data_IF_544506890880
#
_entry.id   IF_544506890880
#
_cell.length_a   1.000
_cell.length_b   1.000
_cell.length_c   1.000
_cell.angle_alpha   90.00
_cell.angle_beta   90.00
_cell.angle_gamma   90.00
#
_symmetry.space_group_name_H-M   'P 1'
#
loop_
_entity.id
_entity.type
_entity.pdbx_description
1 polymer ?
#
# COMPACT_ATOMS: atom_id res chain seq x y z
N UNK A 1 -22.29 -20.11 -8.92
CA UNK A 1 -21.12 -19.22 -8.88
C UNK A 1 -20.32 -18.39 -10.05
N UNK A 2 -20.59 -16.90 -9.46
CA UNK A 2 -20.30 -15.91 -10.63
C UNK A 2 -18.85 -15.27 -10.48
N UNK A 3 -18.07 -15.56 -11.44
CA UNK A 3 -16.22 -15.24 -11.66
C UNK A 3 -16.54 -13.88 -12.04
N UNK A 4 -15.25 -12.91 -11.17
CA UNK A 4 -15.43 -11.52 -10.85
C UNK A 4 -14.43 -11.03 -12.03
N UNK A 5 -13.48 -11.60 -11.96
CA UNK A 5 -12.12 -11.21 -12.59
C UNK A 5 -11.42 -12.60 -13.26
N UNK A 6 -10.79 -12.73 -14.77
CA UNK A 6 -10.32 -14.00 -14.83
C UNK A 6 -8.54 -14.05 -14.61
N UNK A 7 -7.86 -12.98 -14.09
CA UNK A 7 -6.84 -12.85 -13.68
C UNK A 7 -6.32 -13.26 -12.28
N UNK A 8 -5.33 -14.24 -12.17
CA UNK A 8 -5.31 -15.04 -10.87
C UNK A 8 -4.87 -13.51 -10.15
N UNK A 9 -5.22 -13.37 -8.73
CA UNK A 9 -4.88 -12.77 -7.87
C UNK A 9 -3.75 -13.42 -7.18
N UNK A 10 -2.48 -12.68 -7.03
CA UNK A 10 -1.42 -13.03 -6.70
C UNK A 10 -0.90 -12.74 -5.34
N UNK A 11 -1.47 -11.42 -4.55
CA UNK A 11 -1.40 -10.85 -3.35
C UNK A 11 -2.23 -9.27 -3.30
N UNK A 12 -2.30 -8.77 -2.09
CA UNK A 12 -3.57 -8.81 -1.55
C UNK A 12 -4.41 -7.87 -1.85
N UNK A 13 -5.44 -8.09 -1.64
CA UNK A 13 -7.15 -7.03 -2.09
C UNK A 13 -7.15 -6.26 -1.22
N UNK A 14 -8.21 -5.34 -1.99
CA UNK A 14 -8.33 -4.12 -0.77
C UNK A 14 -9.82 -3.99 -1.49
N UNK A 15 -10.42 -3.38 -0.70
CA UNK A 15 -11.89 -2.89 -1.22
C UNK A 15 -12.04 -1.34 -0.81
N UNK A 16 -12.49 -0.58 -2.08
CA UNK A 16 -12.53 0.43 -2.33
C UNK A 16 -13.57 1.06 -0.85
N UNK A 17 -13.56 2.01 -0.51
CA UNK A 17 -14.53 3.04 0.02
C UNK A 17 -15.98 2.50 0.03
N UNK A 18 -16.44 2.21 -0.51
CA UNK A 18 -18.04 2.65 -0.76
C UNK A 18 -18.55 1.13 -1.27
N UNK A 19 -17.05 0.03 -1.62
CA UNK A 19 -17.93 -1.10 -1.71
C UNK A 19 -17.84 -1.55 -3.02
N UNK A 20 -17.80 -0.75 -3.66
CA UNK A 20 -18.18 -1.18 -5.29
C UNK A 20 -17.34 -1.43 -6.25
N UNK A 21 -15.32 -1.37 -5.52
CA UNK A 21 -14.58 -1.63 -6.75
C UNK A 21 -13.53 -2.60 -5.21
N UNK A 22 -12.83 -3.37 -5.92
CA UNK A 22 -11.95 -4.12 -5.59
C UNK A 22 -10.42 -3.11 -6.36
N UNK A 23 -9.36 -3.39 -5.16
CA UNK A 23 -7.87 -3.23 -5.63
C UNK A 23 -7.25 -4.70 -6.02
N UNK A 24 -6.18 -5.51 -6.75
CA UNK A 24 -5.37 -6.41 -6.20
C UNK A 24 -4.44 -6.00 -7.42
N UNK A 25 -3.08 -7.17 -7.00
CA UNK A 25 -2.10 -7.12 -7.82
C UNK A 25 -2.25 -8.41 -8.61
N UNK A 26 -1.79 -8.14 -9.64
CA UNK A 26 -1.09 -9.30 -10.91
C UNK A 26 0.28 -9.18 -10.58
N UNK A 27 0.89 -9.96 -11.51
CA UNK A 27 2.55 -10.37 -11.46
C UNK A 27 3.20 -8.95 -12.20
N UNK A 28 2.68 -8.12 -12.39
CA UNK A 28 3.37 -6.78 -13.21
C UNK A 28 2.03 -6.16 -12.95
N UNK A 29 0.99 -6.26 -11.97
CA UNK A 29 0.40 -4.85 -12.66
C UNK A 29 -0.31 -4.42 -11.27
N UNK A 30 -0.57 -3.22 -10.49
CA UNK A 30 -2.33 -3.08 -9.99
C UNK A 30 -2.60 -2.84 -10.31
N UNK A 31 -4.43 -3.26 -10.57
CA UNK A 31 -5.57 -3.49 -11.28
C UNK A 31 -6.81 -3.26 -10.11
N UNK A 32 -7.69 -2.37 -10.38
CA UNK A 32 -8.92 -2.41 -9.92
C UNK A 32 -10.16 -2.68 -10.74
N UNK A 33 -11.02 -3.84 -10.49
CA UNK A 33 -12.14 -4.08 -10.70
C UNK A 33 -13.28 -3.44 -9.78
N UNK A 34 -14.82 -3.28 -10.71
CA UNK A 34 -16.01 -3.04 -10.04
C UNK A 34 -16.12 -4.54 -9.82
N UNK A 35 -17.59 -4.61 -9.51
CA UNK A 35 -18.13 -5.49 -9.14
C UNK A 35 -18.83 -6.60 -10.25
N UNK A 36 -19.09 -6.12 -11.40
CA UNK A 36 -19.62 -6.41 -12.47
C UNK A 36 -18.52 -7.47 -13.36
N UNK A 37 -17.12 -7.35 -12.99
CA UNK A 37 -16.22 -7.84 -13.47
C UNK A 37 -15.58 -6.37 -14.42
N UNK A 38 -15.82 -5.60 -14.44
CA UNK A 38 -14.76 -5.07 -15.91
C UNK A 38 -13.54 -4.07 -14.67
N UNK A 39 -12.34 -4.48 -15.20
CA UNK A 39 -11.55 -4.22 -14.66
C UNK A 39 -10.52 -3.50 -15.43
N UNK A 40 -9.39 -2.48 -14.65
CA UNK A 40 -8.48 -1.44 -15.34
C UNK A 40 -7.07 -1.56 -14.68
N UNK A 41 -5.77 -1.65 -15.26
CA UNK A 41 -4.94 -1.31 -14.84
C UNK A 41 -4.42 -0.29 -14.90
N UNK A 42 -4.26 0.35 -13.37
CA UNK A 42 -3.99 1.97 -12.65
C UNK A 42 -2.59 1.68 -12.45
N UNK A 43 -1.69 0.98 -12.47
CA UNK A 43 0.17 0.97 -12.52
C UNK A 43 0.85 0.30 -12.60
N UNK A 44 1.93 -0.07 -13.02
CA UNK A 44 2.96 -0.96 -13.31
C UNK A 44 3.46 -1.09 -11.88
N UNK A 45 3.54 -2.46 -11.63
CA UNK A 45 4.15 -2.76 -9.66
C UNK A 45 5.31 -4.09 -10.15
N UNK A 46 6.17 -4.35 -9.44
CA UNK A 46 6.56 -5.36 -9.51
C UNK A 46 6.06 -6.49 -8.51
N UNK A 47 7.12 -6.51 -7.23
CA UNK A 47 6.35 -7.85 -6.14
C UNK A 47 5.29 -6.61 -4.95
N UNK A 48 3.75 -6.78 -5.43
CA UNK A 48 2.90 -6.40 -4.57
C UNK A 48 2.57 -6.64 -3.19
N UNK A 49 3.00 -6.36 -2.03
CA UNK A 49 2.89 -7.09 -0.82
C UNK A 49 2.04 -6.19 0.07
N UNK A 50 1.66 -5.02 -0.19
CA UNK A 50 0.60 -4.20 0.98
C UNK A 50 -0.40 -3.52 -0.24
N UNK A 51 -2.19 -3.44 0.12
CA UNK A 51 -2.44 -2.52 -0.33
C UNK A 51 -3.89 -1.85 0.66
N UNK A 52 -3.90 -0.30 0.53
CA UNK A 52 -4.94 -0.21 1.71
C UNK A 52 -5.38 1.26 1.04
N UNK A 53 -6.81 1.44 1.47
CA UNK A 53 -7.34 2.38 0.10
C UNK A 53 -7.85 3.21 1.72
N UNK A 54 -7.75 4.99 1.02
CA UNK A 54 -7.79 5.69 2.20
C UNK A 54 -9.54 5.85 2.27
N UNK A 55 -10.40 5.71 3.53
CA UNK A 55 -11.73 6.03 3.57
C UNK A 55 -12.06 7.32 3.25
N UNK A 56 -11.14 8.41 3.37
CA UNK A 56 -11.65 9.59 3.19
C UNK A 56 -10.74 10.22 1.85
N UNK A 57 -9.69 10.42 1.16
CA UNK A 57 -9.18 10.87 0.21
C UNK A 57 -9.74 9.70 -0.86
N UNK A 58 -9.74 8.89 -1.01
CA UNK A 58 -10.07 8.02 -2.10
C UNK A 58 -8.68 7.48 -2.87
N UNK A 59 -7.66 7.49 -2.22
CA UNK A 59 -6.30 7.34 -2.86
C UNK A 59 -6.09 5.44 -2.25
N UNK A 60 -5.01 5.27 -3.07
CA UNK A 60 -4.64 3.79 -2.82
C UNK A 60 -3.02 3.48 -1.89
N UNK A 61 -2.87 3.19 -1.26
CA UNK A 61 -1.56 2.67 -0.48
C UNK A 61 -1.02 1.41 -1.21
N UNK A 62 0.20 1.51 -1.98
CA UNK A 62 0.53 0.08 -2.18
C UNK A 62 2.23 -0.05 -2.15
N UNK A 63 2.62 -0.84 -1.45
CA UNK A 63 3.53 -1.46 -1.04
C UNK A 63 4.25 -2.44 -2.28
N UNK A 64 5.00 -1.68 -3.12
CA UNK A 64 5.90 -2.39 -4.39
C UNK A 64 7.48 -2.61 -4.26
N UNK A 65 7.52 -3.62 -3.83
CA UNK A 65 9.37 -3.91 -3.87
C UNK A 65 9.80 -3.15 -2.53
N UNK A 66 9.00 -3.07 -1.13
CA UNK A 66 9.21 -2.44 0.10
C UNK A 66 8.85 -0.99 -0.02
N UNK A 67 8.80 -0.12 -1.61
CA UNK A 67 8.69 0.81 -1.30
C UNK A 67 6.96 1.15 -1.65
N UNK A 68 6.43 2.48 -0.69
CA UNK A 68 4.80 2.84 -0.47
C UNK A 68 4.89 3.77 -1.45
N UNK A 69 3.82 3.48 -2.58
CA UNK A 69 3.24 4.59 -3.33
C UNK A 69 1.71 4.84 -2.95
N UNK A 70 1.38 6.33 -2.96
CA UNK A 70 0.22 6.53 -2.70
C UNK A 70 -0.28 6.76 -5.03
N UNK A 71 -1.63 6.52 -4.66
CA UNK A 71 -2.39 6.86 -6.14
C UNK A 71 -4.09 6.62 -6.24
N UNK A 72 -4.69 7.95 -7.04
CA UNK A 72 -5.90 7.71 -7.45
C UNK A 72 -6.56 6.03 -7.69
N UNK A 73 -7.35 5.69 -7.64
CA UNK A 73 -7.97 4.78 -8.43
C UNK A 73 -8.39 3.96 -10.06
N UNK A 74 -7.79 5.39 -10.86
CA UNK A 74 -7.47 5.34 -12.31
C UNK A 74 -5.70 5.60 -12.09
N UNK A 75 -5.11 5.73 -11.53
CA UNK A 75 -3.21 5.81 -11.68
C UNK A 75 -2.97 6.77 -11.86
N UNK A 76 -4.10 8.02 -11.26
CA UNK A 76 -3.50 9.39 -11.32
C UNK A 76 -3.04 9.84 -10.12
N UNK A 77 -2.28 11.05 -9.67
CA UNK A 77 -1.28 11.34 -8.73
C UNK A 77 -0.80 10.19 -7.98
N UNK A 78 -0.07 9.59 -8.64
CA UNK A 78 0.99 8.34 -7.92
C UNK A 78 2.10 8.87 -7.47
N UNK A 79 2.81 8.84 -6.20
CA UNK A 79 3.51 9.53 -5.25
C UNK A 79 4.02 8.60 -4.71
N UNK A 80 5.41 8.28 -4.49
CA UNK A 80 6.58 7.99 -3.68
C UNK A 80 6.60 8.57 -2.86
N UNK A 81 6.27 7.73 -1.45
CA UNK A 81 6.17 7.70 0.24
C UNK A 81 7.73 7.69 0.72
N UNK A 82 8.17 8.95 0.70
CA UNK A 82 9.82 8.99 0.81
C UNK A 82 10.15 8.23 2.70
N UNK A 83 10.25 7.09 2.78
CA UNK A 83 10.52 6.54 4.33
C UNK A 83 11.92 6.03 4.01
N UNK A 84 12.44 5.92 5.38
CA UNK A 84 13.82 5.72 5.67
C UNK A 84 13.97 4.16 5.01
N UNK A 85 13.11 3.25 4.90
CA UNK A 85 13.68 1.42 4.92
C UNK A 85 12.50 0.61 4.20
N UNK A 86 12.77 -0.29 4.09
CA UNK A 86 11.82 -1.05 3.43
C UNK A 86 10.08 -1.32 4.21
N UNK A 87 9.13 -0.92 3.79
CA UNK A 87 8.05 -1.04 3.75
C UNK A 87 7.69 -2.74 4.28
N UNK A 88 7.32 -3.29 5.37
CA UNK A 88 6.10 -3.97 4.94
C UNK A 88 5.09 -4.56 5.36
N UNK A 89 4.04 -3.27 6.17
CA UNK A 89 3.19 -3.17 6.08
C UNK A 89 2.38 -1.96 6.02
N UNK A 90 1.27 -1.09 5.75
CA UNK A 90 0.89 0.12 5.85
C UNK A 90 -0.62 -0.27 5.73
N UNK A 91 -1.25 0.81 6.47
CA UNK A 91 -2.90 0.98 6.96
C UNK A 91 -3.38 3.02 6.83
N UNK A 92 -3.77 3.04 5.97
CA UNK A 92 -5.22 4.47 5.83
C UNK A 92 -5.11 4.71 7.66
N UNK A 93 -5.55 5.97 8.25
CA UNK A 93 -6.20 6.41 9.30
C UNK A 93 -7.23 6.62 8.74
N UNK A 94 -8.85 5.92 9.17
CA UNK A 94 -9.16 6.46 9.17
C UNK A 94 -10.00 7.59 9.13
N UNK A 95 -10.28 8.68 7.90
CA UNK A 95 -10.72 9.83 8.05
C UNK A 95 -9.26 10.75 7.99
N UNK A 96 -8.17 10.80 7.92
CA UNK A 96 -6.99 11.72 7.83
C UNK A 96 -6.19 11.28 6.48
N UNK A 97 -5.41 12.01 6.32
CA UNK A 97 -4.08 11.93 4.86
C UNK A 97 -2.99 10.84 5.65
N UNK A 98 -2.83 10.20 6.97
CA UNK A 98 -2.12 9.84 7.11
C UNK A 98 -2.14 8.35 6.98
N UNK A 99 -0.52 7.60 7.06
CA UNK A 99 -0.50 6.24 6.68
C UNK A 99 0.54 5.69 7.95
N UNK A 100 0.14 4.81 8.56
CA UNK A 100 0.70 4.11 9.70
C UNK A 100 1.36 3.01 8.83
N UNK A 101 3.16 2.94 9.08
CA UNK A 101 3.85 2.29 8.21
C UNK A 101 4.66 1.71 9.11
N UNK A 102 4.98 -0.04 9.13
CA UNK A 102 5.98 -0.88 9.40
C UNK A 102 7.24 -0.44 8.44
N UNK A 103 8.28 -0.54 8.68
CA UNK A 103 9.25 -0.25 7.99
C UNK A 103 10.24 -1.57 8.89
N UNK A 104 11.14 -1.99 7.84
CA UNK A 104 12.64 -2.49 8.25
C UNK A 104 13.57 -2.11 7.54
N UNK A 105 14.81 -1.44 8.38
CA UNK A 105 16.23 -0.94 7.74
C UNK A 105 16.90 -2.01 8.43
N UNK A 106 18.12 -1.70 7.66
CA UNK A 106 19.59 -2.57 7.95
C UNK A 106 20.26 -1.06 8.96
N UNK A 107 20.79 -1.06 9.57
CA UNK A 107 21.86 -0.78 9.95
C UNK A 107 23.12 -1.18 10.83
N UNK A 108 24.30 -1.20 10.30
CA UNK A 108 25.31 -1.73 11.06
C UNK A 108 24.90 -2.96 11.06
N UNK A 109 24.52 -3.47 9.80
CA UNK A 109 24.63 -5.46 9.21
C UNK A 109 23.51 -5.37 10.34
N UNK A 110 22.86 -4.70 11.26
CA UNK A 110 21.73 -5.26 11.81
C UNK A 110 20.13 -4.83 11.54
N UNK A 111 19.11 -5.53 11.59
CA UNK A 111 17.65 -5.35 10.41
C UNK A 111 16.93 -4.39 11.97
N UNK A 112 16.80 -3.47 11.91
CA UNK A 112 15.73 -2.83 13.19
C UNK A 112 14.11 -2.45 12.18
N UNK A 113 13.39 -2.78 12.77
CA UNK A 113 11.69 -3.07 12.50
C UNK A 113 11.20 -1.02 13.48
N UNK A 114 10.90 -0.73 12.44
CA UNK A 114 10.24 0.67 13.02
C UNK A 114 8.68 0.61 12.40
N UNK A 115 8.00 1.49 13.29
CA UNK A 115 6.71 2.32 13.02
C UNK A 115 6.93 3.67 12.68
N UNK A 116 6.29 4.15 11.78
CA UNK A 116 6.44 5.02 11.00
C UNK A 116 5.47 5.53 10.84
N UNK A 117 4.38 7.24 11.06
CA UNK A 117 3.00 7.65 10.54
C UNK A 117 4.27 8.34 9.16
N UNK A 118 3.29 8.78 8.07
CA UNK A 118 3.58 9.53 7.43
C UNK A 118 2.30 10.08 6.94
N UNK A 119 2.30 11.15 5.69
CA UNK A 119 1.36 11.72 5.06
C UNK A 119 1.12 11.31 3.47
N UNK A 120 0.41 11.56 2.74
CA UNK A 120 0.26 10.54 1.16
C UNK A 120 1.25 11.34 0.44
N UNK A 121 2.07 11.95 0.79
CA UNK A 121 3.05 12.55 -0.03
C UNK A 121 4.45 12.36 0.31
N UNK A 122 4.67 11.98 1.98
CA UNK A 122 6.02 11.87 2.77
C UNK A 122 6.35 13.26 2.85
N UNK A 123 5.80 14.35 2.87
CA UNK A 123 5.80 15.64 3.25
C UNK A 123 6.24 15.73 5.22
N UNK A 124 5.13 15.05 5.50
CA UNK A 124 5.28 14.46 7.13
C UNK A 124 5.52 13.11 6.96
N UNK A 125 6.68 12.95 8.34
CA UNK A 125 7.09 11.78 8.95
C UNK A 125 7.41 11.80 10.23
N UNK A 126 6.85 11.18 10.83
CA UNK A 126 7.65 10.41 12.67
C UNK A 126 7.71 9.25 12.86
N UNK A 127 8.57 8.93 13.32
CA UNK A 127 8.61 8.15 13.79
C UNK A 127 7.43 7.74 15.18
N UNK A 128 7.03 6.54 15.72
CA UNK A 128 6.35 6.11 16.38
C UNK A 128 6.92 5.54 17.10
N UNK A 129 7.49 4.21 16.81
CA UNK A 129 8.05 3.60 18.14
C UNK A 129 9.23 2.98 16.98
N UNK A 130 10.48 1.78 17.83
CA UNK A 130 11.22 1.43 17.19
C UNK A 130 11.35 0.01 18.30
N UNK A 131 11.31 -1.34 17.34
CA UNK A 131 11.50 -2.99 17.92
C UNK A 131 12.55 -2.61 19.25
N UNK A 132 12.50 -3.15 20.38
CA UNK A 132 13.79 -3.17 21.02
C UNK A 132 15.08 -3.96 20.64
N UNK A 133 16.54 -3.79 20.91
CA UNK A 133 17.08 -4.30 20.68
C UNK A 133 17.07 -6.13 20.98
N UNK A 134 17.52 -6.77 19.87
CA UNK A 134 17.73 -8.32 20.78
C UNK A 134 16.34 -9.22 20.69
N UNK A 135 14.99 -8.97 20.40
CA UNK A 135 14.32 -9.81 19.74
C UNK A 135 14.18 -10.18 18.16
N UNK A 136 14.64 -11.09 17.16
CA UNK A 136 13.87 -11.28 16.33
C UNK A 136 13.02 -12.52 16.21
#
# INVERSE_FOLDING_TARGET
>A
MRRIVAEPALSPVAFSPDGRRIAFSTERRVRVADLSGASREIAPAGIVTGLSWSLRLNLLAVIDRGAVWTMRDDGSERTRVALPGFALQAAWAPGSDRLAVVIRRTLEGTQRFELWLANRDGGFKRLVTRAPAGRA
#
